data_IF_053461646429
#
_entry.id   IF_053461646429
#
_cell.length_a   1.000
_cell.length_b   1.000
_cell.length_c   1.000
_cell.angle_alpha   90.00
_cell.angle_beta   90.00
_cell.angle_gamma   90.00
#
_symmetry.space_group_name_H-M   'P 1'
#
loop_
_entity.id
_entity.type
_entity.pdbx_description
1 polymer ?
#
# COMPACT_ATOMS: atom_id res chain seq x y z
N UNK A 1 12.87 -3.94 11.79
CA UNK A 1 12.92 -2.36 11.46
C UNK A 1 11.80 -1.30 10.93
N UNK A 2 11.89 -1.95 9.62
CA UNK A 2 11.58 -1.32 8.54
C UNK A 2 9.80 -1.58 8.49
N UNK A 3 9.51 -2.56 8.84
CA UNK A 3 8.07 -2.82 9.19
C UNK A 3 7.46 -1.34 10.44
N UNK A 4 8.14 -1.14 11.62
CA UNK A 4 8.04 -0.22 12.58
C UNK A 4 7.95 0.79 12.18
N UNK A 5 8.75 1.54 11.56
CA UNK A 5 8.95 2.65 10.45
C UNK A 5 7.59 3.13 9.67
N UNK A 6 7.44 1.68 8.98
CA UNK A 6 6.44 2.09 7.80
C UNK A 6 4.48 1.81 8.92
N UNK A 7 4.54 1.26 9.98
CA UNK A 7 3.48 1.21 10.78
C UNK A 7 3.71 3.05 11.86
N UNK A 8 4.22 3.74 12.20
CA UNK A 8 4.99 4.58 12.52
C UNK A 8 4.59 5.79 11.32
N UNK A 9 5.13 5.36 9.93
CA UNK A 9 4.59 6.55 9.22
C UNK A 9 3.20 6.40 9.00
N UNK A 10 2.84 5.42 8.96
CA UNK A 10 0.95 5.95 8.96
C UNK A 10 0.62 5.83 9.96
N UNK A 11 0.55 5.62 11.19
CA UNK A 11 -0.35 5.89 12.13
C UNK A 11 0.24 7.13 13.42
N UNK A 12 1.52 7.48 13.08
CA UNK A 12 1.92 8.80 14.23
C UNK A 12 1.43 10.00 13.61
N UNK A 13 0.64 10.76 14.74
CA UNK A 13 0.27 11.97 14.47
C UNK A 13 1.55 13.12 13.63
N UNK A 14 2.35 12.41 14.42
CA UNK A 14 3.55 13.57 14.25
C UNK A 14 3.92 13.60 12.65
N UNK A 15 3.43 12.69 11.90
CA UNK A 15 4.07 12.44 10.88
C UNK A 15 3.21 12.63 9.83
N UNK A 16 2.10 13.16 10.02
CA UNK A 16 0.76 13.90 8.90
C UNK A 16 1.32 14.86 8.22
N UNK A 17 2.41 15.81 8.30
CA UNK A 17 2.78 16.46 7.21
C UNK A 17 3.61 15.75 6.58
N UNK A 18 4.68 15.11 6.97
CA UNK A 18 4.92 14.25 6.03
C UNK A 18 4.28 12.90 5.37
N UNK A 19 2.95 12.76 5.40
CA UNK A 19 2.21 11.56 4.58
C UNK A 19 1.48 12.42 3.40
N UNK A 20 1.31 13.86 3.75
CA UNK A 20 1.13 15.42 3.00
C UNK A 20 2.08 14.67 1.64
N UNK A 21 2.94 15.49 2.25
CA UNK A 21 4.66 15.35 0.94
C UNK A 21 4.54 13.93 0.09
N UNK A 22 4.38 13.08 0.71
CA UNK A 22 4.10 12.02 0.02
C UNK A 22 3.14 11.50 -1.08
N UNK A 23 1.95 12.22 -0.29
CA UNK A 23 0.65 12.06 -0.90
C UNK A 23 1.06 13.08 -2.47
N UNK A 24 2.00 13.74 -2.57
CA UNK A 24 2.32 14.38 -3.47
C UNK A 24 3.51 14.01 -4.26
N UNK A 25 4.16 12.89 -4.21
CA UNK A 25 4.84 12.96 -4.41
C UNK A 25 5.44 12.36 -6.45
N UNK A 26 3.74 12.40 -6.93
CA UNK A 26 3.40 12.66 -8.41
C UNK A 26 3.31 13.86 -8.88
N UNK A 27 3.35 15.12 -8.58
CA UNK A 27 3.06 16.50 -8.31
C UNK A 27 4.35 17.36 -7.78
N UNK A 28 4.92 16.93 -7.18
CA UNK A 28 5.79 17.79 -6.19
C UNK A 28 7.55 16.95 -6.36
N UNK A 29 8.05 17.93 -6.30
CA UNK A 29 9.94 17.94 -6.19
C UNK A 29 10.23 16.75 -5.17
N UNK A 30 9.74 17.83 -3.83
CA UNK A 30 10.13 17.46 -3.02
C UNK A 30 9.50 16.06 -1.92
N UNK A 31 8.31 15.85 -2.37
CA UNK A 31 7.55 14.97 -2.14
C UNK A 31 8.23 13.40 -3.39
N UNK A 32 9.05 13.72 -4.29
CA UNK A 32 9.35 12.13 -5.14
C UNK A 32 10.86 12.38 -4.85
N UNK A 33 11.65 13.22 -4.64
CA UNK A 33 13.15 13.01 -3.61
C UNK A 33 12.51 12.56 -1.78
N UNK A 34 11.68 12.45 -1.53
CA UNK A 34 11.24 11.91 0.02
C UNK A 34 11.12 10.45 -0.44
N UNK A 35 10.08 10.14 -1.55
CA UNK A 35 9.83 8.67 -1.96
C UNK A 35 11.09 7.67 -2.60
N UNK A 36 12.35 8.31 -3.13
CA UNK A 36 13.52 7.82 -3.41
C UNK A 36 14.02 7.67 -2.48
N UNK A 37 14.55 8.64 -1.90
CA UNK A 37 14.95 8.03 -0.46
C UNK A 37 14.89 7.19 0.86
N UNK A 38 13.24 7.02 0.69
CA UNK A 38 12.62 5.89 1.00
C UNK A 38 13.09 4.28 0.45
N UNK A 39 12.12 4.80 -0.74
CA UNK A 39 12.22 3.11 -1.87
C UNK A 39 13.24 2.07 -1.34
N UNK A 40 14.80 2.53 -1.30
CA UNK A 40 15.70 1.55 -0.85
C UNK A 40 15.09 0.35 0.55
N UNK A 41 14.91 1.22 1.34
CA UNK A 41 14.73 0.81 2.43
C UNK A 41 13.45 -0.02 2.86
N UNK A 42 12.26 0.47 1.86
CA UNK A 42 11.35 -0.04 2.07
C UNK A 42 10.77 -1.11 1.46
N UNK A 43 11.72 -1.24 -0.18
CA UNK A 43 12.01 -2.72 -0.98
C UNK A 43 12.09 -4.07 -0.20
N UNK A 44 13.02 -4.14 1.30
CA UNK A 44 13.36 -5.06 2.55
C UNK A 44 12.08 -5.47 2.50
N UNK A 45 10.84 -4.77 2.46
CA UNK A 45 9.12 -5.30 3.07
C UNK A 45 8.30 -4.92 2.39
N UNK A 46 7.88 -6.94 1.53
CA UNK A 46 6.87 -6.07 0.23
C UNK A 46 5.79 -5.16 0.84
N UNK A 47 5.04 -5.62 1.76
CA UNK A 47 4.24 -4.97 2.19
C UNK A 47 4.23 -3.22 3.11
N UNK A 48 5.43 -3.33 3.40
CA UNK A 48 5.88 -1.37 3.41
C UNK A 48 5.84 -1.06 2.13
N UNK A 49 6.88 -1.60 1.27
CA UNK A 49 6.27 -0.82 -0.48
C UNK A 49 5.22 -0.64 -0.81
N UNK A 50 4.00 -1.58 -0.66
CA UNK A 50 2.93 -1.48 -0.86
C UNK A 50 2.31 -0.49 -0.11
N UNK A 51 2.67 -0.48 1.11
CA UNK A 51 1.71 0.91 1.50
C UNK A 51 2.41 2.06 1.22
N UNK A 52 3.82 2.17 0.75
CA UNK A 52 4.51 3.68 0.41
C UNK A 52 3.96 3.63 -0.77
N UNK A 53 3.92 2.82 -1.90
CA UNK A 53 3.25 3.22 -3.13
C UNK A 53 1.75 3.38 -2.94
N UNK A 54 1.16 3.46 -2.10
CA UNK A 54 -0.55 3.36 -1.98
C UNK A 54 -0.61 4.96 -1.05
N UNK A 55 0.61 4.98 -0.37
CA UNK A 55 0.20 6.27 0.20
C UNK A 55 0.76 7.95 -0.79
N UNK A 56 1.68 7.33 -1.61
CA UNK A 56 1.99 8.05 -2.67
C UNK A 56 1.56 8.11 -4.24
N UNK A 57 0.46 7.76 -3.72
CA UNK A 57 -0.04 7.38 -5.19
C UNK A 57 -0.01 6.65 -6.28
N UNK A 58 1.25 6.05 -6.17
CA UNK A 58 2.19 5.57 -7.12
C UNK A 58 1.45 4.09 -7.53
N UNK A 59 0.33 4.08 -8.11
CA UNK A 59 -0.09 2.51 -8.07
C UNK A 59 0.33 1.56 -8.84
N UNK A 60 0.84 2.05 -10.05
CA UNK A 60 0.83 1.19 -11.02
C UNK A 60 2.36 0.32 -10.55
N UNK A 61 3.49 1.47 -10.05
CA UNK A 61 4.39 0.28 -9.11
C UNK A 61 3.66 -0.39 -8.32
N UNK A 62 3.17 -0.20 -7.64
CA UNK A 62 2.05 -1.11 -6.73
C UNK A 62 1.84 -2.41 -7.45
N UNK A 63 0.87 -2.19 -8.65
CA UNK A 63 0.92 -3.44 -9.12
C UNK A 63 2.07 -4.38 -10.00
N UNK A 64 3.28 -3.55 -10.20
CA UNK A 64 4.62 -4.47 -10.78
C UNK A 64 4.74 -5.17 -9.41
N UNK A 65 4.89 -4.48 -8.35
CA UNK A 65 5.39 -5.63 -6.88
C UNK A 65 4.55 -6.61 -6.75
N UNK A 66 3.55 -6.16 -6.53
CA UNK A 66 2.31 -7.64 -6.61
C UNK A 66 2.42 -8.11 -7.48
N UNK A 67 2.52 -7.89 -8.89
CA UNK A 67 3.11 -9.56 -9.80
C UNK A 67 4.74 -10.04 -9.55
N UNK A 68 5.41 -9.65 -9.26
CA UNK A 68 6.75 -10.21 -8.47
C UNK A 68 6.46 -11.11 -7.16
N UNK A 69 5.73 -10.33 -6.41
CA UNK A 69 5.36 -11.44 -5.32
C UNK A 69 4.39 -12.80 -5.88
N UNK A 70 3.72 -12.75 -6.54
CA UNK A 70 3.11 -13.96 -7.64
C UNK A 70 4.47 -14.86 -7.97
N UNK A 71 6.00 -14.61 -8.14
CA UNK A 71 6.64 -15.60 -8.08
C UNK A 71 7.79 -16.10 -7.11
N UNK A 72 7.05 -15.50 -5.70
CA UNK A 72 8.00 -16.06 -4.51
C UNK A 72 6.90 -17.10 -4.65
N UNK A 73 7.67 -17.63 -3.20
CA UNK A 73 6.57 -18.61 -2.18
C UNK A 73 6.43 -18.27 -1.40
N UNK A 74 4.78 -17.93 -1.04
CA UNK A 74 3.90 -16.77 -0.39
C UNK A 74 4.20 -17.71 0.96
N UNK A 75 4.47 -17.16 1.81
CA UNK A 75 4.65 -17.47 3.47
C UNK A 75 4.02 -17.06 3.97
N UNK A 76 3.31 -17.74 5.13
CA UNK A 76 2.37 -17.37 6.22
C UNK A 76 3.00 -15.98 7.01
N UNK A 77 4.14 -15.73 7.12
CA UNK A 77 4.40 -14.79 7.52
C UNK A 77 4.31 -13.24 6.93
N UNK A 78 4.16 -13.64 5.50
CA UNK A 78 3.89 -12.42 4.27
C UNK A 78 2.24 -12.22 4.47
N UNK A 79 1.63 -13.45 4.76
CA UNK A 79 0.40 -13.44 4.91
C UNK A 79 0.01 -12.85 5.82
N UNK A 80 0.54 -12.80 6.98
CA UNK A 80 0.10 -12.00 8.61
C UNK A 80 0.19 -10.71 8.47
N UNK A 81 1.79 -10.41 7.52
CA UNK A 81 1.70 -9.22 6.99
C UNK A 81 0.57 -8.33 6.17
N UNK A 82 0.30 -9.15 5.49
CA UNK A 82 -0.75 -8.35 4.29
C UNK A 82 -2.15 -8.43 5.16
N UNK A 83 -2.08 -9.07 6.29
CA UNK A 83 -3.40 -8.95 6.96
C UNK A 83 -3.57 -7.87 7.53
N UNK A 84 -2.59 -7.18 8.35
CA UNK A 84 -2.38 -5.72 8.96
C UNK A 84 -2.17 -4.98 8.33
N UNK A 85 -1.82 -4.99 6.52
CA UNK A 85 -1.66 -4.10 5.67
C UNK A 85 -3.20 -3.75 5.08
N UNK A 86 -3.84 -4.46 5.02
CA UNK A 86 -5.35 -4.58 4.83
C UNK A 86 -6.13 -3.80 6.05
N UNK A 87 -6.35 -4.10 6.59
CA UNK A 87 -6.73 -3.54 8.39
C UNK A 87 -5.78 -2.09 8.48
N UNK A 88 -4.92 -1.80 7.65
CA UNK A 88 -4.40 -0.26 7.59
C UNK A 88 -4.79 0.18 6.60
N UNK A 89 -5.24 -0.18 5.31
CA UNK A 89 -6.07 0.26 4.35
C UNK A 89 -7.47 1.01 4.64
N UNK A 90 -8.10 0.22 6.32
CA UNK A 90 -9.10 0.45 6.61
C UNK A 90 -9.12 1.95 7.48
N UNK A 91 -8.03 2.29 7.85
CA UNK A 91 -7.53 3.25 8.84
C UNK A 91 -8.15 5.09 8.10
N UNK A 92 -8.11 6.06 8.53
CA UNK A 92 -9.02 7.09 8.00
C UNK A 92 -7.41 7.69 7.07
N UNK A 93 -6.03 7.31 7.25
CA UNK A 93 -4.95 7.61 6.64
C UNK A 93 -5.26 7.30 5.70
N UNK A 94 -5.88 6.19 5.00
CA UNK A 94 -6.22 5.53 3.54
C UNK A 94 -7.63 5.94 3.25
N UNK A 95 -8.58 6.77 3.85
CA UNK A 95 -9.77 7.07 3.68
C UNK A 95 -9.70 7.87 1.82
N UNK A 96 -8.73 8.54 1.24
CA UNK A 96 -8.92 8.64 -0.03
C UNK A 96 -8.99 7.55 -1.13
N UNK A 97 -8.38 6.22 -1.14
CA UNK A 97 -8.32 5.23 -1.64
C UNK A 97 -9.62 4.86 -1.80
N UNK A 98 -10.36 4.62 -1.18
CA UNK A 98 -11.95 4.46 -1.09
C UNK A 98 -12.43 5.27 -1.90
N UNK A 99 -12.58 6.99 -1.92
CA UNK A 99 -12.96 7.63 -2.82
C UNK A 99 -12.33 7.57 -3.90
N UNK A 100 -11.39 7.18 -4.28
CA UNK A 100 -10.69 7.20 -5.99
C UNK A 100 -11.04 5.92 -6.37
N UNK A 101 -11.67 4.56 -5.63
CA UNK A 101 -12.64 3.74 -6.42
C UNK A 101 -13.66 4.02 -6.66
N UNK A 102 -14.42 5.03 -6.70
CA UNK A 102 -15.73 5.32 -7.20
C UNK A 102 -14.94 5.95 -8.06
N UNK A 103 -14.41 6.56 -9.03
CA UNK A 103 -13.69 6.67 -10.65
C UNK A 103 -12.67 5.42 -10.71
N UNK A 104 -13.84 4.43 -11.41
CA UNK A 104 -12.30 3.35 -12.12
C UNK A 104 -11.65 3.26 -13.05
N UNK A 105 -12.17 4.56 -13.93
CA UNK A 105 -11.40 4.82 -15.43
C UNK A 105 -10.47 5.49 -14.97
N UNK A 106 -10.27 6.17 -14.06
CA UNK A 106 -9.54 7.00 -13.69
C UNK A 106 -8.09 6.40 -12.74
N UNK A 107 -8.43 5.41 -11.86
CA UNK A 107 -8.20 4.88 -10.99
C UNK A 107 -7.59 3.59 -11.18
N UNK A 108 -7.26 3.29 -12.58
CA UNK A 108 -7.50 1.36 -13.13
C UNK A 108 -6.47 0.92 -12.70
N UNK A 109 -5.31 1.51 -12.20
CA UNK A 109 -4.14 0.48 -11.84
C UNK A 109 -4.20 0.53 -10.50
N UNK A 110 -5.03 1.55 -9.01
CA UNK A 110 -5.65 1.47 -7.82
C UNK A 110 -6.52 -0.43 -7.97
N UNK A 111 -7.37 -0.03 -8.79
CA UNK A 111 -7.83 -1.35 -9.38
C UNK A 111 -7.62 -2.78 -9.31
N UNK A 112 -6.26 -2.56 -10.27
CA UNK A 112 -5.91 -3.94 -10.43
C UNK A 112 -5.04 -4.11 -9.42
N UNK A 113 -4.50 -3.02 -8.60
CA UNK A 113 -3.72 -3.88 -7.32
C UNK A 113 -4.22 -4.10 -6.25
N UNK A 114 -5.45 -3.51 -6.25
CA UNK A 114 -6.39 -4.30 -5.30
C UNK A 114 -6.64 -5.67 -5.53
N UNK A 115 -7.23 -5.49 -6.74
CA UNK A 115 -7.46 -7.17 -7.01
C UNK A 115 -6.49 -8.30 -7.14
N UNK A 116 -4.92 -7.53 -6.77
CA UNK A 116 -3.95 -8.40 -7.22
C UNK A 116 -3.75 -8.87 -5.55
N UNK A 117 -3.80 -7.80 -4.74
CA UNK A 117 -4.20 -8.32 -3.28
C UNK A 117 -5.25 -8.78 -2.61
N UNK A 118 -6.19 -8.77 -3.49
CA UNK A 118 -7.06 -10.31 -3.17
C UNK A 118 -6.96 -11.22 -3.69
N UNK A 119 -6.42 -11.94 -4.72
CA UNK A 119 -5.84 -12.89 -5.10
C UNK A 119 -4.57 -13.80 -4.72
N UNK A 120 -3.82 -13.08 -3.13
CA UNK A 120 -2.54 -13.54 -2.84
C UNK A 120 -3.34 -13.55 -1.83
N UNK A 121 -4.76 -13.29 -0.88
CA UNK A 121 -4.68 -14.09 0.06
C UNK A 121 -5.96 -15.38 0.34
N UNK A 122 -5.67 -15.90 1.54
CA UNK A 122 -6.37 -17.25 1.27
C UNK A 122 -7.51 -16.63 1.51
N UNK A 123 -8.45 -17.19 0.73
CA UNK A 123 -10.30 -17.12 0.13
C UNK A 123 -10.52 -17.24 1.88
N UNK A 124 -10.66 -17.32 2.90
CA UNK A 124 -11.40 -17.64 4.33
C UNK A 124 -11.37 -16.77 5.03
N UNK A 125 -9.94 -15.98 4.47
CA UNK A 125 -9.55 -14.66 5.29
C UNK A 125 -10.57 -13.53 5.76
N UNK A 126 -10.42 -12.97 6.81
CA UNK A 126 -10.77 -11.59 7.41
C UNK A 126 -10.90 -10.90 6.24
N UNK A 127 -9.76 -10.03 5.99
CA UNK A 127 -9.13 -9.57 5.15
C UNK A 127 -9.70 -9.93 3.90
N UNK A 128 -9.45 -10.99 2.74
CA UNK A 128 -10.43 -11.52 1.79
C UNK A 128 -11.79 -10.53 1.62
N UNK A 129 -12.48 -10.88 2.88
CA UNK A 129 -14.27 -10.60 3.34
C UNK A 129 -13.93 -9.08 2.77
N UNK A 130 -13.22 -8.12 3.47
CA UNK A 130 -13.22 -7.06 3.63
C UNK A 130 -13.02 -6.42 2.10
N UNK A 131 -12.02 -6.89 1.65
CA UNK A 131 -11.32 -6.37 0.35
C UNK A 131 -12.54 -6.81 -1.02
N UNK A 132 -13.24 -7.65 -0.68
CA UNK A 132 -14.80 -8.51 -1.54
C UNK A 132 -15.89 -7.40 -1.62
N UNK A 133 -16.12 -6.82 -0.57
CA UNK A 133 -16.84 -6.16 -0.28
C UNK A 133 -16.69 -4.60 -1.04
N UNK A 134 -15.60 -4.36 -1.20
CA UNK A 134 -15.19 -3.14 -2.01
C UNK A 134 -14.73 -3.29 -3.53
#
# INVERSE_FOLDING_TARGET
>A
MIQALNLILLTSSELSELRVVLKQSLVDGAGKDLFDALYPSWCHCATAIISLCFLAQMYQLASTVIQALVEEDINVKFLVQLDKLIRLLETPTFAYLRLQLLEPGRYTWLLKTLYGLLMLLPQQSAAFKILRIR
#
